data_IF_505506686939
#
_entry.id   IF_505506686939
#
_cell.length_a   1.000
_cell.length_b   1.000
_cell.length_c   1.000
_cell.angle_alpha   90.00
_cell.angle_beta   90.00
_cell.angle_gamma   90.00
#
_symmetry.space_group_name_H-M   'P 1'
#
loop_
_entity.id
_entity.type
_entity.pdbx_description
1 polymer ?
#
# COMPACT_ATOMS: atom_id res chain seq x y z
N UNK A 1 -12.13 12.01 9.05
CA UNK A 1 -11.23 11.07 8.68
C UNK A 1 -10.23 11.64 7.47
N UNK A 2 -11.20 12.88 6.91
CA UNK A 2 -9.70 13.42 5.70
C UNK A 2 -8.28 13.67 6.35
N UNK A 3 -8.76 14.31 7.60
CA UNK A 3 -7.45 14.99 8.64
C UNK A 3 -6.66 13.84 9.08
N UNK A 4 -7.08 12.00 9.03
CA UNK A 4 -6.37 11.23 9.05
C UNK A 4 -5.44 10.62 8.15
N UNK A 5 -6.33 10.49 7.09
CA UNK A 5 -5.74 10.33 5.78
C UNK A 5 -4.75 11.61 5.13
N UNK A 6 -4.69 12.74 5.51
CA UNK A 6 -3.75 13.69 5.07
C UNK A 6 -2.55 13.35 6.01
N UNK A 7 -2.84 13.21 7.40
CA UNK A 7 -1.70 12.83 8.01
C UNK A 7 -0.71 11.45 7.77
N UNK A 8 -1.49 10.61 7.58
CA UNK A 8 -0.85 9.69 6.46
C UNK A 8 0.05 9.79 5.86
N UNK A 9 -0.65 10.53 4.57
CA UNK A 9 0.01 10.97 3.75
C UNK A 9 1.49 11.57 4.22
N UNK A 10 1.17 12.68 4.23
CA UNK A 10 2.66 13.51 4.96
C UNK A 10 3.08 12.69 5.66
N UNK A 11 2.70 11.95 5.97
CA UNK A 11 4.36 10.91 7.18
C UNK A 11 4.88 10.15 6.10
N UNK A 12 3.78 9.56 5.31
CA UNK A 12 4.95 8.66 4.20
C UNK A 12 5.27 9.30 3.66
N UNK A 13 5.30 10.58 2.65
CA UNK A 13 5.98 11.65 2.01
C UNK A 13 6.99 12.04 2.92
N UNK A 14 6.97 12.37 4.28
CA UNK A 14 7.54 13.03 4.64
C UNK A 14 9.11 12.39 5.02
N UNK A 15 8.92 10.76 5.50
CA UNK A 15 9.28 9.54 5.51
C UNK A 15 10.41 9.13 4.81
N UNK A 16 9.62 9.31 3.25
CA UNK A 16 9.96 9.03 2.07
C UNK A 16 11.33 9.70 1.89
N UNK A 17 10.75 10.79 1.84
CA UNK A 17 12.13 12.34 1.34
C UNK A 17 13.34 12.01 2.99
N UNK A 18 12.70 11.97 3.94
CA UNK A 18 14.03 11.83 5.41
C UNK A 18 15.10 10.89 4.52
N UNK A 19 14.71 9.54 4.35
CA UNK A 19 15.13 8.17 4.17
C UNK A 19 15.64 8.24 2.96
N UNK A 20 15.06 8.77 1.44
CA UNK A 20 15.86 8.50 0.31
C UNK A 20 16.53 9.80 0.16
N UNK A 21 16.11 10.95 0.05
CA UNK A 21 16.61 11.96 -0.06
C UNK A 21 17.77 12.61 0.30
N UNK A 22 17.35 13.12 2.20
CA UNK A 22 18.08 13.46 2.64
C UNK A 22 19.43 12.90 3.69
N UNK A 23 18.92 11.40 3.70
CA UNK A 23 20.31 10.21 4.66
C UNK A 23 20.05 9.37 3.36
N UNK A 24 19.87 9.41 2.64
CA UNK A 24 20.24 8.46 0.81
C UNK A 24 20.62 9.08 -0.33
N UNK A 25 21.37 8.35 -0.87
CA UNK A 25 21.91 8.47 -2.16
C UNK A 25 20.99 9.20 -3.29
N UNK A 26 19.52 9.62 -3.17
CA UNK A 26 18.82 9.61 -4.01
C UNK A 26 18.69 11.44 -4.19
N UNK A 27 18.67 12.02 -5.26
CA UNK A 27 18.48 13.26 -5.74
C UNK A 27 17.28 13.98 -5.92
N UNK A 28 16.83 15.27 -4.97
CA UNK A 28 15.25 15.58 -5.34
C UNK A 28 14.81 15.53 -6.62
N UNK A 29 15.56 15.33 -7.75
CA UNK A 29 15.32 14.87 -9.25
C UNK A 29 14.13 13.50 -9.27
N UNK A 30 14.48 12.39 -8.01
CA UNK A 30 13.71 11.23 -8.27
C UNK A 30 12.61 11.56 -7.59
N UNK A 31 11.99 12.96 -6.98
CA UNK A 31 10.96 12.63 -5.99
C UNK A 31 9.52 12.69 -6.73
N UNK A 32 9.27 13.13 -7.93
CA UNK A 32 8.12 13.17 -9.00
C UNK A 32 7.58 11.85 -9.13
N UNK A 33 8.51 10.93 -8.71
CA UNK A 33 8.03 9.65 -9.56
C UNK A 33 8.80 8.69 -8.77
N UNK A 34 9.95 8.35 -7.97
CA UNK A 34 10.57 7.37 -7.10
C UNK A 34 9.91 7.32 -6.52
N UNK A 35 10.41 8.49 -5.58
CA UNK A 35 10.24 8.70 -3.84
C UNK A 35 8.53 8.44 -3.63
N UNK A 36 8.26 9.55 -4.68
CA UNK A 36 6.19 9.51 -4.25
C UNK A 36 5.74 7.98 -4.78
N UNK A 37 6.47 7.62 -5.40
CA UNK A 37 5.56 5.73 -5.93
C UNK A 37 5.68 5.31 -4.84
N UNK A 38 7.03 5.31 -3.92
CA UNK A 38 7.19 4.57 -2.43
C UNK A 38 5.79 5.01 -1.30
N UNK A 39 6.23 6.94 -1.29
CA UNK A 39 5.34 7.07 -0.31
C UNK A 39 4.05 6.53 -0.97
N UNK A 40 3.16 6.93 -1.82
CA UNK A 40 1.68 6.22 -1.89
C UNK A 40 1.73 4.78 -2.25
N UNK A 41 2.49 4.44 -2.15
CA UNK A 41 2.12 2.44 -1.94
C UNK A 41 1.96 2.07 -0.35
N UNK A 42 2.50 2.79 0.58
CA UNK A 42 2.49 2.94 1.76
C UNK A 42 0.99 3.66 2.60
N UNK A 43 1.17 4.74 2.11
CA UNK A 43 -0.03 5.98 2.48
C UNK A 43 -1.47 5.01 1.78
N UNK A 44 -1.20 4.46 0.46
CA UNK A 44 -2.68 3.59 -0.19
C UNK A 44 -2.51 2.32 1.02
N UNK A 45 -1.86 1.42 1.75
CA UNK A 45 -2.18 0.32 2.45
C UNK A 45 -2.63 0.74 3.76
N UNK A 46 -2.32 1.86 4.06
CA UNK A 46 -2.62 2.12 5.38
C UNK A 46 -3.83 2.88 5.48
N UNK A 47 -4.56 3.53 4.48
CA UNK A 47 -5.50 4.34 4.45
C UNK A 47 -6.50 3.21 3.86
N UNK A 48 -6.35 1.63 2.80
CA UNK A 48 -7.24 1.09 2.94
C UNK A 48 -7.18 -0.16 4.30
N UNK A 49 -6.21 -0.17 4.69
CA UNK A 49 -6.53 -0.77 6.20
C UNK A 49 -7.17 0.02 7.48
N UNK A 50 -7.02 1.59 7.30
CA UNK A 50 -7.64 2.28 7.77
C UNK A 50 -9.36 1.93 7.96
N UNK A 51 -9.36 2.08 6.42
CA UNK A 51 -11.30 1.81 5.79
C UNK A 51 -11.66 0.55 6.56
N UNK A 52 -11.02 -0.43 7.22
CA UNK A 52 -11.55 -1.52 7.53
C UNK A 52 -11.69 -1.82 9.28
N UNK A 53 -10.60 -0.53 9.86
CA UNK A 53 -11.28 -0.25 11.19
C UNK A 53 -12.38 0.76 11.79
N UNK A 54 -12.59 1.47 10.80
CA UNK A 54 -13.41 2.81 10.80
C UNK A 54 -14.99 2.26 11.01
N UNK A 55 -16.03 2.84 12.09
CA UNK A 55 -17.30 2.34 12.56
C UNK A 55 -18.02 3.12 11.63
N UNK A 56 -17.61 4.52 10.86
CA UNK A 56 -18.66 4.75 10.76
C UNK A 56 -18.53 4.30 8.84
N UNK A 57 -19.84 4.17 8.60
CA UNK A 57 -19.82 3.16 7.26
C UNK A 57 -19.38 4.70 5.93
N UNK A 58 -19.61 5.24 5.84
CA UNK A 58 -19.02 6.87 4.97
C UNK A 58 -17.54 6.90 4.82
N UNK A 59 -16.89 7.31 6.28
CA UNK A 59 -16.00 7.22 6.23
C UNK A 59 -14.86 5.96 6.14
N UNK A 60 -15.39 5.44 5.76
CA UNK A 60 -14.68 3.45 5.68
C UNK A 60 -15.07 3.28 3.95
N UNK A 61 -16.15 4.04 3.70
CA UNK A 61 -15.86 3.88 2.25
C UNK A 61 -15.00 4.99 1.62
N UNK A 62 -15.05 6.02 1.71
CA UNK A 62 -14.12 7.38 1.40
C UNK A 62 -12.60 6.97 1.47
N UNK A 63 -12.32 6.30 2.98
CA UNK A 63 -10.71 6.18 3.02
C UNK A 63 -10.45 4.71 2.13
N UNK A 64 -11.34 3.60 1.89
CA UNK A 64 -10.92 3.11 0.81
C UNK A 64 -10.91 3.30 -0.51
N UNK A 65 -12.03 4.30 -0.87
CA UNK A 65 -11.74 5.24 -2.17
C UNK A 65 -10.36 5.76 -1.83
N UNK A 66 -9.95 6.60 -1.38
CA UNK A 66 -8.87 7.56 -1.18
C UNK A 66 -7.54 6.67 -1.15
N UNK A 67 -7.65 5.25 -0.54
CA UNK A 67 -6.65 4.41 -0.37
C UNK A 67 -6.30 3.61 -1.93
N UNK A 68 -7.48 3.30 -2.61
CA UNK A 68 -7.60 2.70 -3.56
C UNK A 68 -7.08 3.76 -5.16
N UNK A 69 -7.00 4.79 -5.08
CA UNK A 69 -7.27 6.22 -5.41
C UNK A 69 -5.20 5.84 -5.63
N UNK A 70 -4.96 6.19 -4.38
CA UNK A 70 -3.12 5.98 -4.24
C UNK A 70 -2.46 4.74 -4.73
N UNK A 71 -3.07 4.04 -4.64
CA UNK A 71 -2.92 2.81 -5.29
C UNK A 71 -2.37 2.62 -6.58
N UNK A 72 -3.81 2.97 -7.24
CA UNK A 72 -3.79 3.05 -8.83
C UNK A 72 -2.92 3.85 -9.00
N UNK A 73 -2.59 5.37 -8.49
CA UNK A 73 -1.33 5.97 -8.58
C UNK A 73 0.00 5.56 -8.56
N UNK A 74 0.02 4.73 -7.52
CA UNK A 74 1.41 4.13 -7.37
C UNK A 74 1.27 2.78 -8.19
N UNK A 75 0.33 2.19 -8.98
CA UNK A 75 0.45 1.23 -9.80
C UNK A 75 1.46 1.98 -11.61
N UNK A 76 0.27 2.84 -11.76
CA UNK A 76 0.90 4.23 -12.90
C UNK A 76 2.52 4.28 -12.90
N UNK A 77 2.72 4.84 -11.51
CA UNK A 77 4.46 5.13 -11.41
C UNK A 77 5.48 4.01 -11.62
N UNK A 78 4.62 2.83 -10.86
CA UNK A 78 5.48 1.69 -10.69
C UNK A 78 5.62 0.78 -11.69
N UNK A 79 4.81 1.40 -13.25
CA UNK A 79 5.04 0.65 -14.52
C UNK A 79 6.30 1.75 -15.34
N UNK A 80 5.85 2.84 -14.99
CA UNK A 80 7.12 4.09 -15.42
C UNK A 80 8.69 3.61 -14.63
N UNK A 81 8.62 3.28 -13.73
CA UNK A 81 10.29 2.46 -13.05
C UNK A 81 10.12 1.21 -12.76
N UNK A 82 9.34 0.14 -13.96
CA UNK A 82 10.16 -0.96 -14.29
C UNK A 82 10.80 -0.86 -15.10
N UNK A 83 12.32 -0.80 -14.80
CA UNK A 83 13.32 -0.97 -15.30
C UNK A 83 14.84 -1.24 -14.68
N UNK A 84 15.31 -1.72 -15.36
CA UNK A 84 16.77 -1.97 -14.33
C UNK A 84 17.62 -0.90 -13.93
N UNK A 85 17.51 0.36 -14.52
CA UNK A 85 17.63 1.48 -13.89
C UNK A 85 17.11 1.54 -12.36
N UNK A 86 16.09 1.72 -12.70
CA UNK A 86 15.64 1.85 -11.12
C UNK A 86 15.51 0.84 -9.90
N UNK A 87 15.35 -0.14 -10.53
CA UNK A 87 14.93 -1.56 -9.81
C UNK A 87 16.12 -2.95 -10.28
N UNK A 88 16.99 -2.64 -10.21
CA UNK A 88 18.28 -3.46 -10.87
C UNK A 88 18.13 -4.94 -10.23
N UNK A 89 18.11 -4.72 -8.59
CA UNK A 89 17.98 -5.91 -8.04
C UNK A 89 16.64 -6.79 -8.69
N UNK A 90 15.54 -6.73 -9.36
CA UNK A 90 14.37 -7.33 -9.72
C UNK A 90 14.96 -8.09 -11.25
N UNK A 91 16.20 -7.60 -11.98
CA UNK A 91 16.84 -8.09 -12.86
C UNK A 91 17.85 -9.32 -13.00
N UNK A 92 17.95 -10.08 -13.62
CA UNK A 92 19.45 -11.03 -13.55
C UNK A 92 20.70 -9.92 -14.28
N UNK A 93 21.52 -9.59 -13.74
CA UNK A 93 22.96 -8.83 -14.55
C UNK A 93 23.23 -8.74 -15.89
N UNK A 94 23.53 -10.77 -15.89
CA UNK A 94 24.10 -11.14 -16.97
C UNK A 94 23.17 -10.59 -18.85
N UNK A 95 21.71 -10.58 -18.20
CA UNK A 95 21.10 -10.72 -19.37
C UNK A 95 20.09 -9.65 -19.79
N UNK A 96 20.10 -8.29 -18.33
CA UNK A 96 19.77 -7.28 -18.37
C UNK A 96 17.92 -7.09 -18.50
N UNK A 97 17.31 -8.18 -19.30
CA UNK A 97 16.19 -8.56 -19.89
C UNK A 97 14.98 -9.19 -18.86
N UNK A 98 16.00 -10.24 -18.06
CA UNK A 98 14.97 -11.62 -17.60
C UNK A 98 15.13 -11.01 -16.13
N UNK A 99 13.53 -10.79 -15.63
CA UNK A 99 13.48 -10.58 -13.71
C UNK A 99 13.82 -11.54 -13.38
N UNK A 100 14.41 -11.33 -11.80
CA UNK A 100 14.69 -12.65 -10.59
C UNK A 100 13.64 -13.07 -10.46
N UNK A 101 12.99 -14.31 -9.89
CA UNK A 101 12.03 -14.68 -9.16
C UNK A 101 11.60 -14.07 -8.16
N UNK A 102 12.05 -13.05 -7.65
CA UNK A 102 11.08 -12.49 -6.46
C UNK A 102 10.90 -10.80 -7.40
N UNK A 103 11.54 -10.40 -8.36
CA UNK A 103 11.00 -9.65 -9.03
C UNK A 103 9.38 -10.05 -9.81
N UNK A 104 9.67 -11.32 -10.18
CA UNK A 104 8.29 -12.33 -10.37
C UNK A 104 7.10 -12.16 -9.70
N UNK A 105 7.55 -12.71 -8.68
CA UNK A 105 6.54 -13.10 -7.40
C UNK A 105 5.79 -11.64 -6.98
N UNK A 106 7.08 -10.55 -7.06
CA UNK A 106 6.59 -8.99 -6.66
C UNK A 106 5.58 -8.48 -7.34
N UNK A 107 5.79 -8.96 -8.35
CA UNK A 107 4.51 -8.57 -9.81
C UNK A 107 3.24 -8.70 -9.73
N UNK A 108 3.62 -10.53 -9.64
CA UNK A 108 2.63 -11.19 -9.52
C UNK A 108 1.53 -11.16 -8.56
N UNK A 109 2.19 -11.20 -7.13
CA UNK A 109 1.00 -10.13 -6.04
C UNK A 109 0.83 -8.99 -6.13
N UNK A 110 1.34 -8.29 -6.45
CA UNK A 110 0.44 -6.80 -7.18
C UNK A 110 -0.24 -6.98 -8.20
N UNK A 111 -0.25 -7.98 -9.09
CA UNK A 111 -1.77 -8.06 -10.30
C UNK A 111 -2.34 -8.70 -9.55
N UNK A 112 -2.47 -9.51 -8.41
CA UNK A 112 -3.74 -9.99 -7.55
C UNK A 112 -4.35 -9.11 -6.62
N UNK A 113 -3.25 -8.50 -6.23
CA UNK A 113 -3.98 -6.83 -5.89
C UNK A 113 -4.38 -6.22 -6.16
N UNK A 114 -4.15 -5.57 -7.03
CA UNK A 114 -4.45 -4.97 -8.45
C UNK A 114 -6.23 -5.69 -8.67
N UNK A 115 -6.47 -6.90 -9.24
CA UNK A 115 -7.53 -7.21 -9.79
C UNK A 115 -8.56 -7.49 -8.38
N UNK A 116 -8.05 -7.61 -7.49
CA UNK A 116 -9.07 -7.98 -5.83
C UNK A 116 -9.43 -6.18 -5.78
N UNK A 117 -8.54 -5.27 -6.12
CA UNK A 117 -9.30 -3.99 -5.64
C UNK A 117 -9.86 -3.11 -6.88
N UNK A 118 -9.88 -4.24 -8.42
CA UNK A 118 -10.79 -3.77 -8.97
C UNK A 118 -12.24 -4.29 -9.10
N UNK A 119 -11.93 -5.77 -8.66
CA UNK A 119 -13.33 -6.16 -8.33
C UNK A 119 -13.88 -5.63 -6.93
N UNK A 120 -13.65 -5.19 -6.03
CA UNK A 120 -13.97 -4.51 -4.90
C UNK A 120 -14.59 -2.62 -4.88
N UNK A 121 -13.42 -2.26 -6.09
CA UNK A 121 -13.89 -0.99 -6.65
C UNK A 121 -15.53 -1.69 -7.49
N UNK A 122 -15.22 -2.22 -8.35
CA UNK A 122 -16.86 -2.57 -9.09
C UNK A 122 -17.94 -3.15 -8.11
N UNK A 123 -18.03 -3.78 -7.39
CA UNK A 123 -18.69 -4.15 -6.25
C UNK A 123 -19.12 -3.14 -5.76
N UNK A 124 -18.74 -2.31 -5.02
CA UNK A 124 -18.71 -1.03 -4.75
C UNK A 124 -19.93 -0.11 -5.49
N UNK A 125 -19.39 0.40 -6.73
CA UNK A 125 -19.84 1.11 -7.31
C UNK A 125 -21.26 0.73 -8.09
N UNK A 126 -21.20 -0.78 -8.20
CA UNK A 126 -22.44 -1.93 -8.85
C UNK A 126 -23.46 -1.52 -7.55
N UNK A 127 -23.08 -1.92 -6.35
CA UNK A 127 -24.17 -1.54 -5.30
C UNK A 127 -24.58 -0.50 -5.24
N UNK A 128 -23.94 0.69 -5.67
CA UNK A 128 -24.83 1.98 -5.36
C UNK A 128 -25.85 2.16 -6.27
N UNK A 129 -25.31 1.90 -7.53
CA UNK A 129 -26.78 2.04 -8.42
C UNK A 129 -28.04 1.15 -8.20
N UNK A 130 -27.90 0.09 -7.48
CA UNK A 130 -29.45 -0.90 -7.12
C UNK A 130 -29.54 -0.43 -5.78
N UNK A 131 -29.34 0.08 -4.88
CA UNK A 131 -29.38 0.95 -3.78
C UNK A 131 -30.94 1.83 -4.06
N UNK A 132 -32.16 1.09 -4.65
CA UNK A 132 -33.15 1.32 -4.01
C UNK A 132 -33.24 1.29 -2.57
N UNK A 133 -33.94 2.07 -2.21
CA UNK A 133 -33.52 3.24 -0.72
C UNK A 133 -33.89 2.11 0.60
N UNK A 134 -34.50 0.74 0.09
CA UNK A 134 -34.77 -0.21 1.38
C UNK A 134 -33.43 -1.21 1.87
N UNK A 135 -32.37 -1.11 1.32
CA UNK A 135 -31.65 -2.28 1.83
C UNK A 135 -30.33 -1.70 1.95
N UNK A 136 -30.65 -1.99 3.02
CA UNK A 136 -29.09 -1.46 4.52
C UNK A 136 -27.50 -1.41 3.47
N UNK A 137 -26.99 -0.23 3.50
CA UNK A 137 -25.49 0.09 3.12
C UNK A 137 -24.74 -1.76 3.47
N UNK A 138 -24.62 -2.04 2.12
CA UNK A 138 -23.52 -3.08 2.11
C UNK A 138 -22.23 -2.78 2.48
N UNK A 139 -21.72 -2.86 3.74
CA UNK A 139 -20.39 -2.86 3.84
C UNK A 139 -19.27 -3.82 2.88
N UNK A 140 -18.57 -3.07 2.83
CA UNK A 140 -17.31 -3.55 2.13
C UNK A 140 -16.93 -5.13 2.43
N UNK A 141 -16.48 -6.18 1.80
CA UNK A 141 -16.41 -7.25 2.00
C UNK A 141 -15.34 -7.59 2.99
N UNK A 142 -15.53 -7.55 4.37
CA UNK A 142 -14.03 -7.58 4.91
C UNK A 142 -12.91 -9.00 4.11
N UNK A 143 -13.28 -9.62 3.60
CA UNK A 143 -12.61 -10.82 3.06
C UNK A 143 -12.24 -10.32 2.07
N UNK A 144 -12.85 -9.20 1.31
CA UNK A 144 -11.55 -8.45 0.08
C UNK A 144 -10.65 -7.66 0.50
N UNK A 145 -11.20 -6.89 1.29
CA UNK A 145 -10.06 -6.28 2.03
C UNK A 145 -9.00 -7.07 2.49
N UNK A 146 -8.72 -8.07 3.43
CA UNK A 146 -8.07 -8.86 3.77
C UNK A 146 -7.03 -9.51 2.92
N UNK A 147 -7.95 -9.84 1.88
CA UNK A 147 -7.24 -10.64 0.36
C UNK A 147 -5.98 -9.38 -0.01
N UNK A 148 -7.05 -7.92 0.00
CA UNK A 148 -6.25 -7.07 -0.69
C UNK A 148 -4.95 -6.68 -0.10
N UNK A 149 -4.96 -6.82 1.31
CA UNK A 149 -3.99 -6.35 2.52
C UNK A 149 -2.96 -7.36 2.22
N UNK A 150 -3.51 -8.73 2.31
CA UNK A 150 -2.40 -9.99 1.82
C UNK A 150 -1.62 -10.03 0.68
N UNK A 151 -1.91 -9.86 -0.60
CA UNK A 151 -1.65 -9.77 -1.62
C UNK A 151 -0.46 -8.26 -1.72
N UNK A 152 -0.97 -6.80 -0.75
CA UNK A 152 -0.24 -6.08 -0.52
C UNK A 152 0.84 -6.41 0.34
N UNK A 153 1.66 -7.20 1.49
CA UNK A 153 2.18 -7.45 2.21
C UNK A 153 2.90 -8.42 1.44
N UNK A 154 2.77 -9.99 0.94
CA UNK A 154 3.50 -10.66 -0.37
C UNK A 154 3.96 -9.56 -1.21
N UNK A 155 3.18 -8.79 -1.95
CA UNK A 155 3.89 -7.65 -2.74
C UNK A 155 5.73 -6.88 -2.07
N UNK A 156 5.35 -6.54 -1.30
CA UNK A 156 6.37 -5.71 0.04
C UNK A 156 7.37 -6.38 0.28
N UNK A 157 6.72 -7.62 0.71
CA UNK A 157 7.55 -8.59 1.45
C UNK A 157 8.92 -9.00 -0.29
N UNK A 158 8.47 -9.46 -1.24
CA UNK A 158 9.19 -10.06 -2.34
C UNK A 158 10.09 -8.40 -3.05
N UNK A 159 9.53 -7.60 -2.71
CA UNK A 159 10.02 -6.20 -2.64
C UNK A 159 11.73 -6.05 -2.02
N UNK A 160 11.35 -5.86 -0.99
CA UNK A 160 12.52 -5.46 0.35
C UNK A 160 13.11 -6.49 0.98
N UNK A 161 12.54 -7.86 0.88
CA UNK A 161 13.21 -8.83 2.23
C UNK A 161 14.33 -8.94 2.09
N UNK A 162 15.44 -9.08 1.71
CA UNK A 162 16.92 -8.97 1.97
C UNK A 162 17.46 -7.81 2.41
N UNK A 163 16.67 -6.44 2.32
CA UNK A 163 16.98 -5.17 2.97
C UNK A 163 17.23 -5.07 4.19
N UNK A 164 15.54 -6.12 4.71
CA UNK A 164 15.26 -5.98 6.46
C UNK A 164 16.37 -6.76 7.14
N UNK A 165 16.83 -7.42 6.92
CA UNK A 165 17.67 -8.89 7.58
C UNK A 165 18.70 -8.10 7.85
N UNK A 166 19.50 -7.08 6.50
CA UNK A 166 20.86 -6.57 6.63
C UNK A 166 20.89 -4.75 7.63
N UNK A 167 20.47 -5.03 8.80
CA UNK A 167 20.60 -3.15 9.53
C UNK A 167 21.72 -2.46 9.34
N UNK A 168 22.67 -3.21 8.90
CA UNK A 168 24.01 -2.77 8.64
C UNK A 168 24.10 -1.59 6.73
N UNK A 169 22.95 -2.40 6.04
CA UNK A 169 22.61 -1.34 5.07
C UNK A 169 22.12 -0.13 5.39
N UNK A 170 20.66 0.09 6.48
CA UNK A 170 20.45 1.14 6.89
C UNK A 170 21.13 2.33 7.07
N UNK A 171 22.51 1.99 7.15
CA UNK A 171 23.15 2.84 8.25
C UNK A 171 23.49 3.76 6.63
N UNK A 172 23.60 3.69 5.04
CA UNK A 172 23.49 4.74 4.16
C UNK A 172 22.07 5.36 4.16
N UNK A 173 21.72 5.30 5.09
CA UNK A 173 19.81 5.94 5.08
C UNK A 173 19.05 6.34 6.38
N UNK A 174 19.95 6.96 7.24
CA UNK A 174 19.93 6.89 8.48
C UNK A 174 19.86 6.53 9.17
N UNK A 175 19.71 4.93 9.53
CA UNK A 175 19.27 3.78 10.09
C UNK A 175 17.70 4.00 9.78
N UNK A 176 17.58 4.49 9.39
CA UNK A 176 15.74 4.52 8.67
C UNK A 176 15.33 2.96 8.14
N UNK A 177 14.38 2.20 8.60
CA UNK A 177 13.99 1.01 8.04
C UNK A 177 13.66 1.24 7.11
N UNK A 178 13.87 0.17 5.87
CA UNK A 178 12.90 0.21 4.52
C UNK A 178 11.54 0.55 4.23
N UNK A 179 11.16 1.39 3.64
CA UNK A 179 9.77 1.45 3.76
C UNK A 179 9.01 0.40 2.81
N UNK A 180 8.95 -0.72 2.60
CA UNK A 180 8.44 -2.06 1.83
C UNK A 180 8.16 -3.07 3.55
N UNK A 181 9.25 -2.76 3.99
CA UNK A 181 9.20 -3.33 5.64
C UNK A 181 8.11 -2.29 6.85
N UNK A 182 8.07 -1.12 6.48
CA UNK A 182 7.16 -0.50 6.74
C UNK A 182 5.85 -1.14 6.75
N UNK A 183 5.51 -0.58 5.08
CA UNK A 183 4.44 -0.98 4.66
C UNK A 183 3.92 -2.86 4.99
N UNK A 184 4.74 -3.51 4.91
CA UNK A 184 4.53 -4.80 5.59
C UNK A 184 3.83 -5.10 6.77
N UNK A 185 4.11 -4.22 7.50
CA UNK A 185 3.91 -4.40 8.99
C UNK A 185 3.14 -3.24 9.15
N UNK A 186 2.69 -2.29 8.24
CA UNK A 186 1.20 -1.49 8.23
C UNK A 186 0.18 -2.88 7.76
N UNK A 187 0.72 -3.44 6.70
CA UNK A 187 -0.59 -4.72 6.01
C UNK A 187 -0.70 -5.44 7.79
N UNK A 188 -0.09 -6.18 8.07
CA UNK A 188 0.17 -7.06 8.93
C UNK A 188 -1.25 -6.91 10.46
N UNK A 189 -0.28 -5.48 10.57
CA UNK A 189 -1.28 -4.61 11.44
C UNK A 189 -2.50 -5.07 11.31
N UNK A 190 -2.74 -4.08 10.36
CA UNK A 190 -4.42 -4.47 9.60
C UNK A 190 -5.13 -5.76 9.21
N UNK A 191 -4.01 -6.35 8.50
CA UNK A 191 -4.76 -7.56 8.41
C UNK A 191 -5.79 -8.44 9.62
N UNK A 192 -4.83 -8.31 11.06
CA UNK A 192 -5.14 -8.55 12.61
C UNK A 192 -5.73 -7.94 13.21
N UNK A 193 -6.40 -6.15 12.53
CA UNK A 193 -6.95 -5.64 13.50
C UNK A 193 -8.51 -6.03 13.29
N UNK A 194 -9.45 -5.59 14.13
CA UNK A 194 -10.70 -5.81 14.29
C UNK A 194 -11.72 -4.48 14.27
N UNK A 195 -12.44 -4.45 13.85
CA UNK A 195 -13.09 -3.21 13.68
C UNK A 195 -13.74 -3.31 15.49
N UNK A 196 -13.53 -1.86 16.42
CA UNK A 196 -13.74 -1.99 17.53
C UNK A 196 -15.11 -2.07 17.68
N UNK A 197 -15.95 -2.93 18.26
CA UNK A 197 -16.98 -3.15 18.77
C UNK A 197 -17.72 -1.88 19.47
N UNK A 198 -18.52 -1.30 19.54
CA UNK A 198 -18.84 -0.56 21.00
C UNK A 198 -19.38 -1.29 21.94
N UNK A 199 -18.74 -1.77 22.74
CA UNK A 199 -19.33 -2.14 24.36
C UNK A 199 -20.64 -1.46 24.52
N UNK A 200 -21.73 -2.24 24.63
CA UNK A 200 -23.26 -1.82 25.24
C UNK A 200 -22.77 -1.76 26.59
N UNK A 201 -22.61 -0.64 27.18
CA UNK A 201 -23.13 -0.46 28.47
C UNK A 201 -24.30 -0.80 28.52
N UNK A 202 -23.94 -2.40 29.26
CA UNK A 202 -25.81 -2.94 29.95
C UNK A 202 -26.04 -1.54 30.62
N UNK A 203 -27.33 -1.36 30.50
CA UNK A 203 -28.68 -0.31 31.46
C UNK A 203 -29.21 -1.61 32.38
#
# INVERSE_FOLDING_TARGET
MLKCVAVIITTCFVYSNLRYVIFGPEGAAHIPLFIMNKALSWAGLATIGLSKVLRQPEASRMAGLLGALMIGMHVVMALLILRPEYLAKFFNSIDGMRMTWKGEAAILSGVLGLACLTCLAWNTATATKKADKSIGQRSVSPLGINTLLFCGALHVAFMGWDDWLEPTMWAKFGYLPPISMLSFLTAVIFLFARKVTPQTRGQ
#
